data_IF_774437308257
#
_entry.id   IF_774437308257
#
_cell.length_a   1.000
_cell.length_b   1.000
_cell.length_c   1.000
_cell.angle_alpha   90.00
_cell.angle_beta   90.00
_cell.angle_gamma   90.00
#
_symmetry.space_group_name_H-M   'P 1'
#
loop_
_entity.id
_entity.type
_entity.pdbx_description
1 polymer ?
#
# COMPACT_ATOMS: atom_id res chain seq x y z
N UNK A 1 12.91 6.11 39.83
CA UNK A 1 11.44 6.48 39.06
C UNK A 1 12.30 5.56 37.52
N UNK A 2 10.81 4.23 37.49
CA UNK A 2 10.84 3.63 36.07
C UNK A 2 10.14 4.66 35.35
N UNK A 3 11.13 4.95 33.97
CA UNK A 3 11.03 5.02 32.97
C UNK A 3 10.20 4.43 32.35
N UNK A 4 8.80 4.58 32.34
CA UNK A 4 8.00 3.23 31.28
C UNK A 4 7.77 4.32 29.77
N UNK A 5 8.78 3.84 29.55
CA UNK A 5 8.98 4.29 27.82
C UNK A 5 7.44 3.51 26.83
N UNK A 6 6.40 4.14 26.90
CA UNK A 6 5.30 4.03 25.92
C UNK A 6 5.74 4.26 24.61
N UNK A 7 6.44 2.71 23.73
CA UNK A 7 6.26 3.26 22.63
C UNK A 7 4.83 3.56 21.76
N UNK A 8 5.24 4.37 20.98
CA UNK A 8 3.67 4.86 20.44
C UNK A 8 2.75 3.37 20.05
N UNK A 9 1.64 3.07 20.13
CA UNK A 9 1.17 1.82 18.92
C UNK A 9 1.21 2.43 17.73
N UNK A 10 1.90 1.43 16.84
CA UNK A 10 1.61 1.56 15.20
C UNK A 10 0.37 2.25 14.42
N UNK A 11 0.85 2.83 14.18
CA UNK A 11 -0.38 3.77 13.18
C UNK A 11 -1.53 2.38 12.39
N UNK A 12 -2.52 2.79 11.98
CA UNK A 12 -3.17 1.54 11.67
C UNK A 12 -2.71 1.88 10.24
N UNK A 13 -3.17 0.92 9.29
CA UNK A 13 -2.79 0.61 7.86
C UNK A 13 -3.87 1.26 7.04
N UNK A 14 -3.72 2.18 5.97
CA UNK A 14 -4.82 2.98 5.40
C UNK A 14 -5.35 2.41 4.33
N UNK A 15 -4.67 0.90 4.54
CA UNK A 15 -4.85 -0.30 3.24
C UNK A 15 -5.10 -1.56 4.01
N UNK A 16 -6.38 -2.50 3.38
CA UNK A 16 -6.80 -3.90 4.00
C UNK A 16 -5.68 -4.75 3.54
N UNK A 17 -5.61 -5.98 3.49
CA UNK A 17 -5.59 -7.18 3.20
C UNK A 17 -5.68 -7.24 1.65
N UNK A 18 -7.02 -7.05 1.27
CA UNK A 18 -7.76 -7.15 0.59
C UNK A 18 -7.75 -6.36 -0.14
N UNK A 19 -7.21 -4.85 -0.08
CA UNK A 19 -6.88 -3.51 -1.15
C UNK A 19 -5.56 -3.83 -1.70
N UNK A 20 -4.72 -5.11 -0.57
CA UNK A 20 -3.29 -5.19 -1.42
C UNK A 20 -3.58 -6.12 -2.27
N UNK A 21 -4.20 -7.21 -2.00
CA UNK A 21 -4.40 -8.35 -2.98
C UNK A 21 -5.13 -7.53 -4.60
N UNK A 22 -6.32 -6.74 -4.76
CA UNK A 22 -6.87 -6.06 -5.32
C UNK A 22 -5.64 -5.57 -6.14
N UNK A 23 -4.89 -4.64 -5.58
CA UNK A 23 -3.95 -3.77 -5.80
C UNK A 23 -2.85 -4.81 -6.82
N UNK A 24 -2.18 -5.47 -6.25
CA UNK A 24 -1.52 -6.48 -6.99
C UNK A 24 -1.91 -7.52 -8.19
N UNK A 25 -2.82 -8.21 -8.30
CA UNK A 25 -3.75 -8.64 -9.31
C UNK A 25 -4.26 -7.27 -10.53
N UNK A 26 -4.13 -6.15 -10.33
CA UNK A 26 -4.40 -5.07 -11.20
C UNK A 26 -3.30 -5.12 -12.48
N UNK A 27 -2.22 -4.93 -11.18
CA UNK A 27 -1.10 -4.50 -11.73
C UNK A 27 -0.42 -5.32 -12.47
N UNK A 28 -0.72 -6.42 -12.49
CA UNK A 28 0.12 -7.94 -13.06
C UNK A 28 -0.90 -7.58 -14.53
N UNK A 29 -2.13 -7.56 -14.21
CA UNK A 29 -3.15 -7.61 -15.48
C UNK A 29 -2.81 -6.57 -16.39
N UNK A 30 -2.55 -4.86 -16.08
CA UNK A 30 -1.93 -3.63 -16.14
C UNK A 30 -1.31 -3.19 -16.17
N UNK A 31 0.17 -3.70 -16.14
CA UNK A 31 1.71 -3.29 -16.00
C UNK A 31 1.73 -1.75 -16.24
N UNK A 32 0.64 -1.39 -17.65
CA UNK A 32 1.28 0.15 -18.05
C UNK A 32 0.39 1.05 -17.31
N UNK A 33 -0.59 0.47 -16.46
CA UNK A 33 -1.48 1.89 -15.65
C UNK A 33 -0.79 2.50 -14.58
N UNK A 34 -1.26 3.90 -14.32
CA UNK A 34 -0.67 4.70 -13.66
C UNK A 34 -0.61 4.78 -12.70
N UNK A 35 0.19 5.06 -11.44
CA UNK A 35 -0.77 4.87 -10.63
C UNK A 35 -1.63 5.93 -9.86
N UNK A 36 -2.30 6.64 -10.65
CA UNK A 36 -3.29 7.16 -10.59
C UNK A 36 -4.32 5.95 -10.57
N UNK A 37 -4.09 6.16 -11.93
CA UNK A 37 -5.45 4.52 -12.55
C UNK A 37 -5.25 3.79 -11.70
N UNK A 38 -4.49 3.24 -11.24
CA UNK A 38 -4.25 1.69 -10.15
C UNK A 38 -5.12 2.09 -8.91
N UNK A 39 -4.96 3.37 -8.55
CA UNK A 39 -5.42 3.63 -7.31
C UNK A 39 -7.21 4.06 -7.24
N UNK A 40 -7.11 4.56 -8.63
CA UNK A 40 -9.25 4.38 -8.88
C UNK A 40 -9.30 3.22 -8.75
N UNK A 41 -9.01 2.27 -9.77
CA UNK A 41 -9.13 0.78 -9.72
C UNK A 41 -9.15 0.49 -8.94
N UNK A 42 -8.79 -0.03 -7.59
CA UNK A 42 -8.46 -0.54 -6.36
C UNK A 42 -9.06 0.06 -5.84
N UNK A 43 -9.77 1.31 -6.04
CA UNK A 43 -10.03 1.99 -5.02
C UNK A 43 -9.83 2.72 -3.40
N UNK A 44 -8.18 3.00 -3.64
CA UNK A 44 -6.92 2.82 -3.02
C UNK A 44 -7.35 4.31 -2.01
N UNK A 45 -7.85 4.59 -0.83
CA UNK A 45 -7.73 5.69 0.13
C UNK A 45 -6.38 6.11 0.13
N UNK A 46 -5.06 5.36 0.01
CA UNK A 46 -3.80 5.74 0.35
C UNK A 46 -2.91 6.62 -0.67
N UNK A 47 -1.75 6.71 -0.24
CA UNK A 47 -1.14 7.66 -1.34
C UNK A 47 -0.20 7.13 -1.68
N UNK A 48 -0.05 7.69 -3.01
CA UNK A 48 1.00 6.63 -4.08
C UNK A 48 2.64 6.59 -3.93
N UNK A 49 2.89 7.26 -2.49
CA UNK A 49 4.18 6.44 -1.91
C UNK A 49 4.05 5.02 -1.23
N UNK A 50 2.56 5.46 -0.64
CA UNK A 50 2.54 3.57 -0.41
C UNK A 50 1.96 2.55 -1.20
N UNK A 51 1.59 2.76 -2.27
CA UNK A 51 1.53 2.47 -3.60
C UNK A 51 2.86 1.75 -3.76
N UNK A 52 3.62 2.54 -4.54
CA UNK A 52 5.26 2.05 -4.24
C UNK A 52 5.99 1.44 -3.08
N UNK A 53 5.69 1.45 -2.15
CA UNK A 53 6.07 0.64 -1.13
C UNK A 53 5.64 -0.64 -1.21
N UNK A 54 4.41 -0.93 -1.28
CA UNK A 54 4.18 -2.15 -1.37
C UNK A 54 4.18 -3.01 -2.65
N UNK A 55 4.19 -2.01 -3.63
CA UNK A 55 4.89 -2.72 -5.41
C UNK A 55 6.11 -3.48 -4.70
N UNK A 56 7.02 -2.38 -3.91
CA UNK A 56 8.71 -3.10 -3.92
C UNK A 56 8.53 -3.88 -3.21
N UNK A 57 7.63 -4.26 -1.96
CA UNK A 57 7.43 -5.29 -1.22
C UNK A 57 7.25 -6.55 -1.96
N UNK A 58 7.00 -6.47 -3.02
CA UNK A 58 6.27 -7.76 -4.16
C UNK A 58 7.28 -7.71 -5.46
N UNK A 59 8.78 -7.31 -4.93
CA UNK A 59 9.18 -7.14 -6.24
C UNK A 59 8.57 -6.41 -7.78
N UNK A 60 7.46 -5.95 -7.92
CA UNK A 60 7.40 -5.59 -8.94
C UNK A 60 8.12 -3.95 -9.46
N UNK A 61 8.52 -3.99 -10.42
CA UNK A 61 9.34 -2.84 -10.89
C UNK A 61 8.47 -2.41 -11.67
N UNK A 62 7.64 -1.40 -12.07
CA UNK A 62 6.87 -0.87 -12.81
C UNK A 62 7.34 0.83 -13.24
#
# INVERSE_FOLDING_TARGET
>A
VDDLSIKPAARKKLYTDTDKRALLRHVRLHPKDTYAQVKIACGLGCLVSTIKKILKEHRINN
#
